data_IF_831507783491
#
_entry.id   IF_831507783491
#
_cell.length_a   1.000
_cell.length_b   1.000
_cell.length_c   1.000
_cell.angle_alpha   90.00
_cell.angle_beta   90.00
_cell.angle_gamma   90.00
#
_symmetry.space_group_name_H-M   'P 1'
#
loop_
_entity.id
_entity.type
_entity.pdbx_description
1 polymer ?
#
# COMPACT_ATOMS: atom_id res chain seq x y z
N UNK A 1 5.69 14.98 11.52
CA UNK A 1 5.18 14.02 12.01
C UNK A 1 6.05 13.26 11.03
N UNK A 2 5.71 11.71 12.11
CA UNK A 2 6.52 10.50 11.74
C UNK A 2 5.60 9.52 11.16
N UNK A 3 5.36 9.09 10.12
CA UNK A 3 4.34 8.73 8.93
C UNK A 3 4.86 7.41 9.06
N UNK A 4 3.75 6.27 9.44
CA UNK A 4 4.09 4.96 9.22
C UNK A 4 3.16 4.30 8.21
N UNK A 5 3.83 3.11 7.16
CA UNK A 5 3.71 2.86 5.91
C UNK A 5 3.29 1.39 6.03
N UNK A 6 1.83 1.19 4.85
CA UNK A 6 1.68 0.35 4.39
C UNK A 6 1.69 0.19 2.90
N UNK A 7 1.63 -1.03 1.94
CA UNK A 7 1.57 -0.89 1.04
C UNK A 7 -0.03 -2.60 0.98
N UNK A 8 -0.68 -2.27 -0.35
CA UNK A 8 -1.38 -3.70 -0.86
C UNK A 8 -1.84 -3.19 -2.52
N UNK A 9 -1.68 -4.66 -2.78
CA UNK A 9 -1.86 -4.36 -4.17
C UNK A 9 -3.61 -4.80 -4.29
N UNK A 10 -4.48 -4.18 -5.12
CA UNK A 10 -5.43 -4.38 -5.35
C UNK A 10 -5.68 -5.80 -6.17
N UNK A 11 -6.58 -5.99 -6.32
CA UNK A 11 -7.14 -7.36 -6.95
C UNK A 11 -7.42 -7.20 -8.43
N UNK A 12 -6.53 -8.16 -9.50
CA UNK A 12 -6.61 -7.70 -10.96
C UNK A 12 -5.56 -6.67 -11.77
N UNK A 13 -4.77 -5.92 -10.62
CA UNK A 13 -3.93 -5.35 -11.46
C UNK A 13 -2.66 -6.11 -11.33
N UNK A 14 -1.76 -6.74 -11.44
CA UNK A 14 -0.50 -7.27 -11.17
C UNK A 14 0.75 -6.19 -11.41
N UNK A 15 0.43 -4.72 -11.56
CA UNK A 15 1.52 -3.99 -11.49
C UNK A 15 1.23 -2.59 -10.42
N UNK A 16 0.38 -2.65 -9.81
CA UNK A 16 0.11 -1.79 -8.82
C UNK A 16 0.40 -1.98 -7.64
N UNK A 17 0.79 -0.72 -6.65
CA UNK A 17 1.19 -1.09 -5.45
C UNK A 17 0.70 0.09 -4.97
N UNK A 18 -0.33 0.26 -3.77
CA UNK A 18 -1.19 1.37 -3.52
C UNK A 18 -0.35 1.79 -1.96
N UNK A 19 0.40 2.52 -1.45
CA UNK A 19 1.09 3.10 -0.34
C UNK A 19 -0.09 4.04 0.57
N UNK A 20 -0.57 3.40 1.68
CA UNK A 20 -1.28 3.82 2.57
C UNK A 20 0.15 4.88 3.84
N UNK A 21 -0.32 5.73 4.10
CA UNK A 21 0.76 6.96 5.11
C UNK A 21 -0.83 6.54 6.52
N UNK A 22 -0.08 6.25 7.55
CA UNK A 22 -0.92 6.51 9.07
C UNK A 22 -0.47 7.10 9.83
N UNK A 23 -1.03 8.17 11.00
CA UNK A 23 -0.22 8.53 11.84
C UNK A 23 0.00 8.25 12.61
N UNK A 24 -0.16 6.90 13.56
CA UNK A 24 0.63 6.09 14.23
C UNK A 24 0.60 4.58 13.75
N UNK A 25 1.31 4.07 14.41
CA UNK A 25 1.83 2.75 14.30
C UNK A 25 0.49 1.88 14.27
N UNK A 26 0.14 1.73 15.56
CA UNK A 26 -1.13 1.32 15.73
C UNK A 26 -2.78 0.94 14.54
N UNK A 27 -2.72 2.13 14.30
CA UNK A 27 -3.44 2.53 13.41
C UNK A 27 -2.85 1.03 11.80
N UNK A 28 -1.70 1.83 11.49
CA UNK A 28 -1.58 1.13 10.77
C UNK A 28 -0.77 -0.51 10.52
N UNK A 29 -1.12 -1.04 11.91
CA UNK A 29 -1.03 -2.43 12.46
C UNK A 29 -2.31 -3.25 12.22
N UNK A 30 -3.39 -2.00 12.94
CA UNK A 30 -4.76 -2.52 13.19
C UNK A 30 -5.04 -2.34 11.35
N UNK A 31 -4.82 -1.59 10.47
CA UNK A 31 -5.33 -1.80 9.47
C UNK A 31 -4.72 -2.47 8.12
N UNK A 32 -3.62 -3.10 8.43
CA UNK A 32 -2.96 -4.42 7.96
C UNK A 32 -3.16 -5.28 8.20
N UNK A 33 -4.13 -5.58 9.74
CA UNK A 33 -4.32 -7.36 10.27
C UNK A 33 -5.78 -7.25 9.40
N UNK A 34 -6.78 -6.14 9.37
CA UNK A 34 -7.63 -6.26 8.56
C UNK A 34 -7.74 -6.69 7.07
N UNK A 35 -6.80 -5.95 6.35
CA UNK A 35 -6.38 -6.09 4.89
C UNK A 35 -4.91 -7.20 4.44
N UNK A 36 -5.33 -7.85 5.22
CA UNK A 36 -4.02 -8.93 4.86
C UNK A 36 -4.35 -10.07 4.19
N UNK A 37 -5.76 -9.86 3.80
CA UNK A 37 -6.17 -11.33 3.09
C UNK A 37 -6.96 -10.00 1.77
N UNK A 38 -7.08 -9.15 1.39
CA UNK A 38 -7.93 -8.48 0.78
C UNK A 38 -7.46 -8.77 -0.71
N UNK A 39 -6.10 -9.02 -1.16
CA UNK A 39 -5.62 -9.74 -2.63
C UNK A 39 -6.11 -9.94 -3.30
N UNK A 40 -5.82 -10.83 -4.83
CA UNK A 40 -6.01 -11.64 -5.23
C UNK A 40 -5.49 -12.54 -4.85
N UNK A 41 -6.31 -13.98 -4.46
CA UNK A 41 -5.84 -15.46 -4.38
C UNK A 41 -4.51 -16.38 -4.80
N UNK A 42 -4.66 -15.43 -6.29
CA UNK A 42 -3.02 -16.44 -7.45
C UNK A 42 -1.74 -15.54 -7.23
N UNK A 43 -1.78 -14.47 -6.29
CA UNK A 43 -0.70 -13.77 -6.68
C UNK A 43 -0.15 -14.13 -4.90
N UNK A 44 1.54 -14.54 -5.05
CA UNK A 44 2.45 -14.98 -3.87
C UNK A 44 2.09 -13.78 -2.38
N UNK A 45 2.22 -12.85 -3.06
CA UNK A 45 1.54 -11.44 -2.38
C UNK A 45 0.95 -10.65 -1.93
N UNK A 46 -0.35 -11.35 -1.66
CA UNK A 46 -1.76 -10.12 -1.63
C UNK A 46 -1.62 -10.14 -0.29
N UNK A 47 -1.97 -9.30 -0.37
CA UNK A 47 -2.52 -8.66 1.18
C UNK A 47 -2.13 -7.05 1.57
N UNK A 48 -2.34 -6.58 2.80
CA UNK A 48 -1.88 -5.27 2.89
C UNK A 48 -0.77 -5.59 3.90
N UNK A 49 0.86 -5.27 3.88
CA UNK A 49 1.51 -5.42 4.59
C UNK A 49 2.31 -4.09 4.98
N UNK A 50 3.49 -3.73 6.27
CA UNK A 50 3.74 -2.98 6.43
C UNK A 50 5.16 -2.76 6.12
N UNK A 51 5.74 -1.57 5.55
CA UNK A 51 6.35 -1.04 4.94
C UNK A 51 7.54 -0.09 5.45
N UNK A 52 8.76 -0.08 4.89
CA UNK A 52 9.55 0.91 5.60
C UNK A 52 9.10 2.34 4.39
N UNK A 53 9.59 3.60 5.67
CA UNK A 53 9.30 4.91 4.85
C UNK A 53 10.41 4.82 3.18
N UNK A 54 11.72 4.31 3.50
CA UNK A 54 12.17 4.32 1.95
C UNK A 54 11.55 2.92 0.52
N UNK A 55 10.78 2.29 1.06
CA UNK A 55 10.29 1.26 0.32
C UNK A 55 9.14 2.21 -0.05
N UNK A 56 8.44 3.03 0.79
CA UNK A 56 7.28 3.61 0.31
C UNK A 56 7.63 4.85 -0.80
N UNK A 57 8.52 5.27 -0.41
CA UNK A 57 9.21 6.64 -1.68
C UNK A 57 9.28 5.91 -2.81
N UNK A 58 10.30 4.68 -2.48
CA UNK A 58 10.62 3.87 -3.54
C UNK A 58 9.53 3.29 -4.75
N UNK A 59 8.32 3.01 -4.10
CA UNK A 59 7.33 2.45 -4.54
C UNK A 59 6.26 3.71 -5.25
N UNK A 60 6.29 4.87 -4.67
CA UNK A 60 5.44 6.14 -5.10
C UNK A 60 6.35 6.72 -5.94
N UNK A 61 7.46 7.23 -6.23
CA UNK A 61 8.79 7.70 -7.27
C UNK A 61 8.75 6.79 -8.23
N UNK A 62 8.29 5.54 -8.13
CA UNK A 62 8.47 4.43 -9.68
C UNK A 62 7.41 4.92 -10.51
N UNK A 63 7.80 5.29 -11.54
CA UNK A 63 7.02 5.82 -12.84
C UNK A 63 6.62 4.64 -14.31
N UNK A 64 7.12 3.68 -13.54
CA UNK A 64 6.68 2.95 -14.31
C UNK A 64 7.77 2.90 -15.59
N UNK A 65 8.33 1.61 -16.65
CA UNK A 65 8.56 1.63 -17.97
C UNK A 65 7.59 2.17 -18.85
N UNK A 66 7.49 2.51 -19.93
CA UNK A 66 6.89 3.02 -20.85
C UNK A 66 5.36 2.74 -21.27
N UNK A 67 5.55 1.15 -20.91
CA UNK A 67 4.72 0.10 -21.32
C UNK A 67 3.89 -0.17 -20.40
N UNK A 68 4.23 -0.13 -19.22
CA UNK A 68 3.19 -0.65 -17.98
C UNK A 68 2.91 0.69 -17.03
N UNK A 69 2.24 1.64 -17.42
CA UNK A 69 1.26 2.08 -16.57
C UNK A 69 1.38 1.84 -15.18
N UNK A 70 2.40 2.53 -14.31
CA UNK A 70 2.16 2.21 -13.10
C UNK A 70 1.26 3.39 -11.92
N UNK A 71 0.03 2.86 -11.93
CA UNK A 71 -0.50 3.54 -10.68
C UNK A 71 -0.28 3.63 -9.51
N UNK A 72 0.92 4.31 -8.89
CA UNK A 72 1.36 4.40 -7.76
C UNK A 72 1.04 5.56 -7.03
N UNK A 73 0.01 5.04 -5.98
CA UNK A 73 -0.81 6.30 -5.30
C UNK A 73 -0.37 6.48 -3.76
N UNK A 74 -0.34 7.36 -3.19
CA UNK A 74 0.25 7.48 -1.71
C UNK A 74 -1.47 8.08 -1.59
N UNK A 75 -1.65 7.32 -0.42
CA UNK A 75 -3.13 7.57 0.41
C UNK A 75 -2.97 7.80 1.88
N UNK A 76 -3.30 8.73 1.90
CA UNK A 76 -3.03 9.17 3.26
C UNK A 76 -4.50 8.91 4.23
N UNK A 77 -4.07 7.83 5.07
CA UNK A 77 -5.41 7.31 5.80
C UNK A 77 -5.90 7.99 6.44
N UNK A 78 -6.89 8.56 6.39
CA UNK A 78 -7.93 9.07 7.81
C UNK A 78 -9.54 8.08 8.38
N UNK A 79 -9.13 7.71 9.59
CA UNK A 79 -10.01 6.51 9.62
C UNK A 79 -11.50 7.29 9.62
N UNK A 80 -11.86 8.77 9.62
CA UNK A 80 -13.03 9.05 9.35
C UNK A 80 -13.83 9.23 8.19
N UNK A 81 -13.05 8.87 6.89
CA UNK A 81 -14.15 8.38 5.97
C UNK A 81 -14.25 7.36 5.37
N UNK A 82 -15.86 6.94 6.56
CA UNK A 82 -16.78 5.45 6.37
C UNK A 82 -18.19 6.31 5.01
#
# INVERSE_FOLDING_TARGET
>A
MKHYYAKQRPRGFANEEYVYAFGSRTARDAWVDAHRSDGDVNAATCGAIAITRSEAKRIIGYKGDAVTKSYNQLINYSPDES
#
